data_IF_881643873011
#
_entry.id   IF_881643873011
#
_cell.length_a   1.000
_cell.length_b   1.000
_cell.length_c   1.000
_cell.angle_alpha   90.00
_cell.angle_beta   90.00
_cell.angle_gamma   90.00
#
_symmetry.space_group_name_H-M   'P 1'
#
loop_
_entity.id
_entity.type
_entity.pdbx_description
1 polymer ?
#
# COMPACT_ATOMS: atom_id res chain seq x y z
N UNK A 1 4.76 -8.08 -3.35
CA UNK A 1 5.07 -6.99 -2.77
C UNK A 1 5.18 -6.95 -1.04
N UNK A 2 3.99 -7.41 -0.52
CA UNK A 2 3.97 -7.57 1.10
C UNK A 2 5.02 -8.87 1.30
N UNK A 3 4.77 -10.14 0.67
CA UNK A 3 5.43 -11.23 0.85
C UNK A 3 6.67 -11.36 0.38
N UNK A 4 6.96 -10.28 -0.30
CA UNK A 4 8.75 -10.46 -0.49
C UNK A 4 9.05 -9.41 -0.04
N UNK A 5 8.46 -8.40 0.33
CA UNK A 5 9.50 -7.79 2.01
C UNK A 5 9.73 -7.98 3.44
N UNK A 6 8.35 -9.11 3.27
CA UNK A 6 8.27 -9.72 4.68
C UNK A 6 9.44 -11.37 4.39
N UNK A 7 9.92 -11.43 3.10
CA UNK A 7 10.64 -12.67 3.06
C UNK A 7 9.77 -14.10 3.29
N UNK A 8 8.26 -14.21 2.74
CA UNK A 8 7.72 -15.40 3.36
C UNK A 8 6.39 -15.34 2.26
N UNK A 9 6.00 -16.67 1.75
CA UNK A 9 4.79 -17.28 1.42
C UNK A 9 3.74 -17.34 2.40
N UNK A 10 2.98 -16.94 1.86
CA UNK A 10 1.52 -17.31 2.74
C UNK A 10 -0.22 -17.99 1.72
N UNK A 11 -0.41 -18.51 2.24
CA UNK A 11 -1.47 -19.31 1.90
C UNK A 11 -2.94 -18.44 1.80
N UNK A 12 -3.35 -17.65 0.56
CA UNK A 12 -4.15 -16.76 0.37
C UNK A 12 -5.65 -17.68 0.69
N UNK A 13 -6.36 -17.12 1.92
CA UNK A 13 -8.18 -17.30 1.58
C UNK A 13 -8.90 -16.35 1.63
N UNK A 14 -9.41 -15.88 0.91
CA UNK A 14 -10.73 -14.80 0.41
C UNK A 14 -12.03 -15.26 1.17
N UNK A 15 -11.98 -13.90 1.96
CA UNK A 15 -13.83 -14.35 2.54
C UNK A 15 -14.63 -13.88 1.09
N UNK A 16 -14.84 -14.17 0.45
CA UNK A 16 -16.26 -13.28 -0.93
C UNK A 16 -17.32 -13.17 -0.43
N UNK A 17 -17.77 -13.15 1.05
CA UNK A 17 -18.96 -12.64 0.98
C UNK A 17 -18.87 -11.63 1.88
N UNK A 18 -17.75 -11.06 1.84
CA UNK A 18 -17.56 -9.74 2.54
C UNK A 18 -17.55 -8.44 2.43
N UNK A 19 -18.50 -7.39 2.39
CA UNK A 19 -18.08 -6.05 1.80
C UNK A 19 -16.69 -5.57 1.07
N UNK A 20 -16.94 -5.76 -0.02
CA UNK A 20 -15.68 -5.59 -1.25
C UNK A 20 -14.83 -3.80 -1.42
N UNK A 21 -16.42 -3.15 -0.76
CA UNK A 21 -16.35 -1.80 -1.43
C UNK A 21 -16.54 -1.27 -2.64
N UNK A 22 -15.87 -0.59 -3.92
CA UNK A 22 -16.27 -0.29 -5.01
C UNK A 22 -14.76 -1.10 -5.69
N UNK A 23 -14.93 -1.08 -6.68
CA UNK A 23 -14.15 -2.34 -7.35
C UNK A 23 -12.98 -1.58 -7.63
N UNK A 24 -12.35 -0.75 -7.93
CA UNK A 24 -11.27 0.54 -8.19
C UNK A 24 -11.04 1.75 -7.96
N UNK A 25 -10.34 2.36 -7.68
CA UNK A 25 -10.12 3.83 -7.20
C UNK A 25 -8.41 4.34 -7.76
N UNK A 26 -8.50 5.19 -8.39
CA UNK A 26 -7.11 5.55 -8.08
C UNK A 26 -7.22 7.37 -8.14
N UNK A 27 -6.12 8.39 -8.03
CA UNK A 27 -6.15 9.55 -8.08
C UNK A 27 -5.73 9.75 -9.22
N UNK A 28 -6.64 10.92 -10.20
CA UNK A 28 -6.09 11.59 -11.10
C UNK A 28 -5.37 13.25 -10.59
N UNK A 29 -3.98 13.18 -10.91
CA UNK A 29 -3.13 14.39 -10.17
C UNK A 29 -3.11 15.18 -11.42
N UNK A 30 -3.79 15.45 -12.29
CA UNK A 30 -4.18 16.59 -13.25
C UNK A 30 -3.81 18.24 -12.48
N UNK A 31 -5.28 18.66 -11.85
CA UNK A 31 -5.47 19.54 -11.02
C UNK A 31 -3.83 19.98 -9.90
N UNK A 32 -3.36 19.36 -9.34
CA UNK A 32 -2.51 19.26 -8.25
C UNK A 32 -1.04 19.46 -8.88
N UNK A 33 -0.73 19.02 -10.06
CA UNK A 33 -0.07 18.81 -10.96
C UNK A 33 0.09 20.62 -12.03
N UNK A 34 -0.55 21.14 -11.93
CA UNK A 34 -0.99 22.24 -12.48
C UNK A 34 -0.86 23.15 -11.43
N UNK A 35 -1.22 23.34 -10.65
CA UNK A 35 -1.42 24.61 -9.45
C UNK A 35 -0.29 24.35 -8.82
N UNK A 36 0.26 23.37 -8.11
CA UNK A 36 1.14 23.18 -7.15
C UNK A 36 3.30 22.83 -8.28
N UNK A 37 2.91 22.63 -9.42
CA UNK A 37 3.41 21.91 -9.85
C UNK A 37 4.60 20.32 -9.37
N UNK A 38 3.68 19.41 -8.52
CA UNK A 38 3.73 18.84 -7.73
C UNK A 38 2.85 17.60 -7.56
N UNK A 39 3.15 16.58 -7.14
CA UNK A 39 2.91 15.28 -7.34
C UNK A 39 3.10 13.77 -6.19
N UNK A 40 2.77 13.11 -5.77
CA UNK A 40 3.10 12.21 -4.75
C UNK A 40 4.09 11.35 -6.02
N UNK A 41 5.14 11.05 -5.73
CA UNK A 41 6.31 10.31 -6.22
C UNK A 41 6.92 8.79 -5.69
N UNK A 42 6.70 8.87 -4.62
CA UNK A 42 7.25 7.44 -3.35
C UNK A 42 6.09 6.50 -3.72
N UNK A 43 7.11 5.66 -4.73
CA UNK A 43 6.24 3.73 -4.82
C UNK A 43 5.86 3.34 -3.77
N UNK A 44 4.91 2.29 -4.30
CA UNK A 44 4.33 1.47 -3.57
C UNK A 44 4.95 0.86 -2.69
N UNK A 45 5.84 0.16 -2.94
CA UNK A 45 6.73 -0.82 -2.32
C UNK A 45 8.06 -0.03 -1.24
N UNK A 46 8.43 1.17 -1.66
CA UNK A 46 8.74 1.50 -0.77
C UNK A 46 8.74 1.82 0.42
N UNK A 47 6.98 2.76 -0.02
CA UNK A 47 6.15 3.03 1.46
C UNK A 47 5.93 1.79 2.02
N UNK A 48 5.93 0.65 1.50
CA UNK A 48 4.78 -0.56 1.76
C UNK A 48 6.34 -1.30 3.06
N UNK A 49 7.43 -1.03 2.70
CA UNK A 49 8.99 -1.37 3.44
C UNK A 49 8.87 -0.59 4.61
N UNK A 50 9.36 0.39 4.28
CA UNK A 50 9.19 0.78 5.58
C UNK A 50 8.18 1.32 6.47
N UNK A 51 6.95 1.02 6.65
CA UNK A 51 5.55 1.09 6.97
C UNK A 51 5.46 -0.75 7.59
N UNK A 52 5.87 -1.87 7.18
CA UNK A 52 6.12 -2.85 7.70
C UNK A 52 7.13 -3.10 8.36
N UNK A 53 8.62 -2.52 8.25
CA UNK A 53 9.50 -2.43 9.05
C UNK A 53 9.33 -1.66 10.72
N UNK A 54 8.34 -0.62 10.90
CA UNK A 54 7.65 -0.09 11.86
C UNK A 54 7.20 -0.69 12.35
N UNK A 55 5.52 -1.21 11.81
CA UNK A 55 4.91 -2.48 12.33
C UNK A 55 5.49 -3.72 13.23
N UNK A 56 6.48 -3.74 12.74
CA UNK A 56 6.71 -5.19 12.99
C UNK A 56 8.08 -4.78 14.29
N UNK A 57 8.86 -3.54 14.24
CA UNK A 57 9.17 -2.60 15.54
C UNK A 57 8.09 -2.55 16.89
N UNK A 58 7.44 -2.13 15.92
CA UNK A 58 6.22 -2.17 17.51
C UNK A 58 5.43 -3.37 18.43
N UNK A 59 5.31 -4.46 17.34
CA UNK A 59 5.44 -6.08 17.66
C UNK A 59 6.13 -6.92 18.47
N UNK A 60 7.32 -6.93 18.11
CA UNK A 60 9.06 -7.16 18.58
C UNK A 60 9.45 -6.51 19.80
N UNK A 61 9.20 -4.93 19.48
CA UNK A 61 9.32 -4.33 20.89
C UNK A 61 9.40 -4.41 22.17
#
# INVERSE_FOLDING_TARGET
ILEDIAGIKVKRNYKLDAPLGVRGRNSDNAMIQEIYGWEPSTRLADGLEKTYRWIYEQITG
#
